data_IF_219866021148
#
_entry.id   IF_219866021148
#
_cell.length_a   1.000
_cell.length_b   1.000
_cell.length_c   1.000
_cell.angle_alpha   90.00
_cell.angle_beta   90.00
_cell.angle_gamma   90.00
#
_symmetry.space_group_name_H-M   'P 1'
#
loop_
_entity.id
_entity.type
_entity.pdbx_description
1 polymer ?
#
# COMPACT_ATOMS: atom_id res chain seq x y z
N UNK A 1 -4.19 -45.44 45.73
CA UNK A 1 -3.67 -43.57 45.25
C UNK A 1 -4.23 -43.28 44.09
N UNK A 2 -5.77 -42.84 44.34
CA UNK A 2 -6.34 -42.51 42.57
C UNK A 2 -6.09 -40.84 42.04
N UNK A 3 -5.04 -40.31 41.79
CA UNK A 3 -4.63 -39.34 41.33
C UNK A 3 -3.75 -38.81 42.39
N UNK A 4 -2.34 -39.11 41.89
CA UNK A 4 -0.68 -38.84 41.69
C UNK A 4 -0.59 -38.79 40.11
N UNK A 5 0.30 -37.74 39.83
CA UNK A 5 0.78 -37.81 38.70
C UNK A 5 2.07 -38.76 39.01
N UNK A 6 2.42 -39.45 37.21
CA UNK A 6 3.01 -40.61 37.47
C UNK A 6 4.24 -39.55 36.65
N UNK A 7 5.28 -40.34 36.51
CA UNK A 7 6.94 -39.80 35.43
C UNK A 7 6.18 -40.45 34.34
N UNK A 8 5.53 -41.41 33.53
CA UNK A 8 4.93 -41.60 32.26
C UNK A 8 4.02 -40.19 31.62
N UNK A 9 3.09 -39.82 32.76
CA UNK A 9 2.39 -38.21 33.05
C UNK A 9 3.31 -37.45 32.69
N UNK A 10 4.40 -37.03 33.49
CA UNK A 10 5.28 -35.74 33.48
C UNK A 10 6.28 -35.81 31.87
N UNK A 11 5.89 -37.20 31.55
CA UNK A 11 6.95 -37.23 30.22
C UNK A 11 5.65 -36.56 28.84
N UNK A 12 4.47 -37.25 29.04
CA UNK A 12 3.53 -36.70 28.27
C UNK A 12 3.20 -35.04 28.31
N UNK A 13 3.30 -34.84 29.29
CA UNK A 13 3.28 -33.22 29.75
C UNK A 13 4.58 -32.40 28.90
N UNK A 14 5.68 -32.95 29.26
CA UNK A 14 6.96 -32.41 28.58
C UNK A 14 6.96 -32.75 27.21
N UNK A 15 6.49 -34.01 26.50
CA UNK A 15 6.36 -33.81 25.17
C UNK A 15 5.45 -32.93 24.18
N UNK A 16 4.19 -33.17 25.23
CA UNK A 16 3.25 -31.96 24.84
C UNK A 16 3.43 -30.51 24.87
N UNK A 17 4.22 -29.98 25.75
CA UNK A 17 4.75 -28.98 25.35
C UNK A 17 5.88 -28.19 24.86
N UNK A 18 6.68 -29.38 23.97
CA UNK A 18 7.93 -29.67 23.46
C UNK A 18 6.97 -28.47 21.96
N UNK A 19 5.99 -30.66 21.47
CA UNK A 19 5.22 -30.10 20.26
C UNK A 19 4.73 -28.93 20.37
N UNK A 20 3.83 -27.70 21.06
CA UNK A 20 3.56 -26.56 21.67
C UNK A 20 4.59 -25.90 20.97
N UNK A 21 6.10 -25.78 21.57
CA UNK A 21 6.68 -25.32 20.62
C UNK A 21 7.79 -25.33 19.46
N UNK A 22 7.78 -26.78 18.99
CA UNK A 22 7.81 -26.63 17.54
C UNK A 22 6.34 -25.91 16.31
N UNK A 23 5.59 -25.96 16.90
CA UNK A 23 4.28 -25.72 16.39
C UNK A 23 4.31 -24.50 16.38
N UNK A 24 4.65 -23.46 17.00
CA UNK A 24 4.28 -21.73 17.01
C UNK A 24 5.92 -21.70 16.20
N UNK A 25 6.65 -22.03 16.05
CA UNK A 25 8.18 -22.16 15.82
C UNK A 25 7.99 -22.65 14.05
N UNK A 26 6.94 -22.94 14.07
CA UNK A 26 6.74 -23.55 12.12
C UNK A 26 7.64 -24.51 12.08
N UNK A 27 8.22 -25.31 12.95
CA UNK A 27 9.16 -26.58 12.69
C UNK A 27 7.76 -27.64 12.03
N UNK A 28 6.42 -27.68 12.68
CA UNK A 28 5.54 -28.29 12.80
C UNK A 28 4.17 -27.48 11.89
N UNK A 29 3.87 -28.13 11.14
CA UNK A 29 2.22 -27.48 10.46
C UNK A 29 0.83 -27.87 11.22
N UNK A 30 0.84 -29.07 12.10
CA UNK A 30 -0.11 -29.35 12.30
C UNK A 30 0.06 -30.07 14.14
N UNK A 31 -1.05 -29.92 14.83
CA UNK A 31 -0.90 -30.23 16.44
C UNK A 31 -1.58 -31.37 16.67
N UNK A 32 -0.95 -32.75 17.15
CA UNK A 32 -1.80 -33.44 17.49
C UNK A 32 -2.18 -33.53 18.81
N UNK A 33 -3.49 -33.32 19.08
CA UNK A 33 -4.25 -32.92 20.46
C UNK A 33 -3.76 -34.54 21.25
N UNK A 34 -3.99 -34.45 22.15
CA UNK A 34 -3.44 -35.12 23.40
C UNK A 34 -5.69 -35.66 23.58
N UNK A 35 -6.32 -36.47 24.10
CA UNK A 35 -7.92 -36.27 24.40
C UNK A 35 -7.96 -36.86 25.71
N UNK A 36 -7.15 -37.89 25.87
CA UNK A 36 -7.02 -38.86 27.17
C UNK A 36 -5.39 -39.41 28.02
N UNK A 37 -5.28 -39.59 28.48
CA UNK A 37 -3.88 -40.23 29.33
C UNK A 37 -4.47 -41.32 30.42
N UNK A 38 -5.86 -41.65 30.64
CA UNK A 38 -6.83 -41.93 31.85
C UNK A 38 -6.27 -41.12 33.41
N UNK A 39 -5.58 -40.58 33.61
CA UNK A 39 -5.49 -39.82 34.27
C UNK A 39 -6.62 -38.51 34.44
N UNK A 40 -7.45 -38.37 35.05
CA UNK A 40 -8.54 -37.13 34.95
C UNK A 40 -8.09 -35.97 35.27
N UNK A 41 -6.98 -35.91 36.11
CA UNK A 41 -6.72 -34.60 36.26
C UNK A 41 -5.50 -33.90 35.59
N UNK A 42 -5.07 -34.71 34.59
CA UNK A 42 -4.17 -34.78 33.59
C UNK A 42 -5.15 -34.62 32.53
N UNK A 43 -5.98 -35.07 31.85
CA UNK A 43 -6.74 -34.85 30.89
C UNK A 43 -7.72 -33.48 30.78
N UNK A 44 -7.76 -33.12 32.56
CA UNK A 44 -8.42 -32.06 32.88
C UNK A 44 -7.65 -30.93 32.07
N UNK A 45 -6.37 -31.32 32.14
CA UNK A 45 -5.13 -30.18 32.20
C UNK A 45 -5.04 -29.65 30.51
N UNK A 46 -5.23 -31.22 29.88
CA UNK A 46 -4.51 -30.91 28.09
C UNK A 46 -6.02 -30.57 27.01
N UNK A 47 -6.96 -30.84 27.84
CA UNK A 47 -8.50 -30.67 27.08
C UNK A 47 -8.49 -28.67 27.62
N UNK A 48 -7.95 -27.83 28.83
CA UNK A 48 -7.33 -26.74 28.92
C UNK A 48 -6.56 -26.34 27.59
N UNK A 49 -5.62 -26.46 27.31
CA UNK A 49 -4.59 -26.54 26.73
C UNK A 49 -4.81 -26.57 25.16
N UNK A 50 -5.50 -27.97 24.77
CA UNK A 50 -6.29 -27.93 23.56
C UNK A 50 -7.38 -26.47 22.94
N UNK A 51 -8.02 -26.54 23.66
CA UNK A 51 -8.93 -25.02 23.12
C UNK A 51 -7.69 -23.67 22.86
N UNK A 52 -6.91 -23.37 23.65
CA UNK A 52 -6.26 -22.49 23.81
C UNK A 52 -5.03 -22.68 22.68
N UNK A 53 -4.49 -23.77 22.23
CA UNK A 53 -3.62 -24.52 21.12
C UNK A 53 -4.39 -23.64 19.70
N UNK A 54 -5.75 -24.44 19.80
CA UNK A 54 -6.77 -23.79 18.96
C UNK A 54 -6.93 -22.36 18.28
N UNK A 55 -7.07 -22.08 19.53
CA UNK A 55 -7.43 -20.10 19.55
C UNK A 55 -5.80 -19.89 18.76
N UNK A 56 -4.55 -20.43 19.74
CA UNK A 56 -3.28 -19.81 19.01
C UNK A 56 -3.21 -20.35 17.53
N UNK A 57 -3.36 -21.32 17.27
CA UNK A 57 -3.43 -22.01 15.44
C UNK A 57 -4.64 -20.92 14.56
N UNK A 58 -5.50 -20.47 14.86
CA UNK A 58 -6.49 -19.54 14.07
C UNK A 58 -5.97 -18.26 14.28
N UNK A 59 -5.49 -18.14 15.31
CA UNK A 59 -4.74 -16.80 15.23
C UNK A 59 -3.47 -16.67 14.13
N UNK A 60 -2.82 -17.54 14.25
CA UNK A 60 -1.75 -17.56 13.28
C UNK A 60 -2.13 -17.41 12.70
N UNK A 61 -3.01 -18.51 11.91
CA UNK A 61 -3.51 -18.65 10.09
C UNK A 61 -4.31 -17.01 9.91
N UNK A 62 -5.04 -16.37 10.46
CA UNK A 62 -4.93 -14.91 10.43
C UNK A 62 -3.99 -14.29 9.97
N UNK A 63 -2.88 -14.15 10.81
CA UNK A 63 -2.03 -13.13 10.61
C UNK A 63 -1.34 -13.72 9.51
N UNK A 64 -1.15 -14.94 9.16
CA UNK A 64 -0.35 -15.30 8.19
C UNK A 64 -1.02 -14.74 6.09
N UNK A 65 -2.59 -14.67 7.00
CA UNK A 65 -3.14 -14.21 5.78
C UNK A 65 -3.20 -12.89 5.85
N UNK A 66 -2.82 -11.78 6.42
CA UNK A 66 -2.70 -10.53 6.10
C UNK A 66 -1.01 -10.45 5.94
N UNK A 67 -0.10 -11.45 6.01
CA UNK A 67 0.96 -11.33 5.94
C UNK A 67 1.29 -11.84 4.06
N UNK A 68 0.62 -12.92 3.64
CA UNK A 68 0.31 -13.46 1.97
C UNK A 68 -0.28 -12.35 1.42
N UNK A 69 -1.14 -11.66 1.97
CA UNK A 69 -1.88 -10.53 0.98
C UNK A 69 -0.77 -9.41 1.09
N UNK A 70 -0.20 -8.93 2.05
CA UNK A 70 0.93 -7.79 1.61
C UNK A 70 2.15 -8.09 1.03
N UNK A 71 2.26 -9.51 0.86
CA UNK A 71 3.63 -10.08 -0.53
C UNK A 71 2.90 -9.42 -1.72
N UNK A 72 1.71 -10.01 -1.72
CA UNK A 72 1.00 -9.64 -3.05
C UNK A 72 0.50 -8.30 -3.45
N UNK A 73 0.35 -7.47 -2.45
CA UNK A 73 0.28 -5.96 -2.76
C UNK A 73 1.58 -5.18 -2.83
N UNK A 74 2.81 -5.79 -2.11
CA UNK A 74 3.97 -5.38 -2.27
C UNK A 74 4.63 -5.37 -4.13
N UNK A 75 4.27 -6.80 -4.70
CA UNK A 75 4.72 -7.16 -5.98
C UNK A 75 3.74 -5.64 -7.02
N UNK A 76 2.65 -5.76 -6.38
CA UNK A 76 1.83 -5.04 -7.40
C UNK A 76 1.97 -3.52 -7.37
N UNK A 77 2.55 -3.29 -6.28
CA UNK A 77 3.09 -1.71 -5.76
C UNK A 77 4.84 -1.72 -6.58
N UNK A 78 5.66 -2.81 -6.70
CA UNK A 78 6.69 -2.52 -7.49
C UNK A 78 6.64 -2.53 -9.16
N UNK A 79 5.34 -2.51 -9.60
CA UNK A 79 4.94 -3.17 -11.08
C UNK A 79 3.81 -1.31 -10.97
N UNK A 80 4.06 -0.48 -9.78
CA UNK A 80 3.52 0.94 -10.34
C UNK A 80 2.10 0.76 -10.39
N UNK A 81 1.57 -0.30 -9.60
CA UNK A 81 -0.20 -0.28 -9.40
C UNK A 81 -0.59 -0.07 -7.64
N UNK A 82 -0.55 0.92 -7.46
CA UNK A 82 -1.06 2.02 -6.33
C UNK A 82 -2.00 1.62 -6.32
N UNK A 83 -3.07 1.80 -6.78
CA UNK A 83 -4.50 1.59 -6.12
C UNK A 83 -4.79 0.14 -5.52
N UNK A 84 -3.79 -0.96 -5.39
CA UNK A 84 -4.66 -2.06 -4.32
C UNK A 84 -4.18 -1.42 -2.70
N UNK A 85 -4.79 -2.28 -2.30
CA UNK A 85 -4.56 -2.17 -0.83
C UNK A 85 -4.88 -3.61 -0.08
N UNK A 86 -4.17 -4.14 0.73
CA UNK A 86 -4.68 -5.07 2.13
C UNK A 86 -6.14 -5.23 2.98
N UNK A 87 -6.55 -6.32 2.58
CA UNK A 87 -8.04 -5.98 2.87
C UNK A 87 -8.08 -7.16 4.07
N UNK A 88 -7.38 -8.33 4.08
CA UNK A 88 -7.92 -9.46 4.65
C UNK A 88 -7.67 -8.80 6.59
N UNK A 89 -8.08 -9.34 7.47
CA UNK A 89 -7.71 -8.85 9.02
C UNK A 89 -7.13 -10.14 9.67
N UNK A 90 -6.52 -9.17 11.00
CA UNK A 90 -6.23 -10.34 11.91
C UNK A 90 -6.91 -9.71 13.34
N UNK A 91 -6.62 -10.45 14.30
CA UNK A 91 -7.01 -9.83 16.23
C UNK A 91 -5.93 -9.38 16.41
N UNK A 92 -4.39 -9.96 16.03
CA UNK A 92 -2.98 -9.22 16.31
C UNK A 92 -3.26 -7.89 15.99
N UNK A 93 -2.91 -6.84 17.25
CA UNK A 93 -2.52 -5.66 17.59
C UNK A 93 -1.51 -5.00 16.32
N UNK A 94 -0.73 -5.73 16.06
CA UNK A 94 0.80 -5.13 15.69
C UNK A 94 0.24 -5.66 14.31
N UNK A 95 -0.26 -6.71 13.56
CA UNK A 95 -0.58 -6.94 12.56
C UNK A 95 -1.44 -6.24 11.58
N UNK A 96 -2.55 -5.87 12.26
CA UNK A 96 -3.45 -4.24 12.19
C UNK A 96 -2.66 -2.81 11.73
N UNK A 97 -1.79 -2.88 13.22
CA UNK A 97 -0.91 -1.83 12.97
C UNK A 97 -0.04 -1.15 11.67
N UNK A 98 0.13 -2.57 11.33
CA UNK A 98 1.08 -2.89 9.85
C UNK A 98 0.20 -2.64 8.79
N UNK A 99 -0.45 -3.02 8.68
CA UNK A 99 -1.71 -3.50 7.76
C UNK A 99 -2.54 -1.91 7.81
N UNK A 100 -2.72 -0.90 8.57
CA UNK A 100 -3.22 0.07 8.47
C UNK A 100 -1.79 1.30 8.32
N UNK A 101 -0.64 0.77 8.06
CA UNK A 101 0.13 2.26 8.13
C UNK A 101 0.53 1.66 6.33
N UNK A 102 0.73 0.37 6.04
CA UNK A 102 0.66 0.11 4.45
C UNK A 102 -0.32 0.95 3.97
N UNK A 103 -1.44 0.37 3.97
CA UNK A 103 -2.81 1.10 3.53
C UNK A 103 -2.90 2.57 3.30
N UNK A 104 -2.36 3.45 4.29
CA UNK A 104 -1.66 4.62 3.95
C UNK A 104 -1.19 5.20 3.64
N UNK A 105 0.53 4.41 3.37
CA UNK A 105 1.37 4.89 2.46
C UNK A 105 0.87 4.70 1.08
N UNK A 106 0.21 3.49 0.78
CA UNK A 106 -0.55 3.46 -0.50
C UNK A 106 -2.04 4.26 -0.74
N UNK A 107 -2.71 4.89 -0.26
CA UNK A 107 -3.28 6.07 -0.05
C UNK A 107 -2.45 7.55 -0.64
N UNK A 108 -1.45 7.41 0.06
CA UNK A 108 -0.79 8.59 -0.71
C UNK A 108 0.15 8.71 -1.85
N UNK A 109 0.60 7.00 -1.86
CA UNK A 109 1.21 7.04 -3.77
C UNK A 109 0.27 7.03 -4.83
N UNK A 110 -1.15 6.74 -4.54
CA UNK A 110 -2.50 6.35 -5.42
C UNK A 110 -2.42 8.13 -5.87
N UNK A 111 -3.10 8.97 -4.26
CA UNK A 111 -3.41 10.27 -4.67
C UNK A 111 -2.17 11.31 -5.41
N UNK A 112 -1.06 11.00 -5.01
CA UNK A 112 0.00 11.59 -5.90
C UNK A 112 0.59 11.52 -6.86
N UNK A 113 0.38 10.12 -7.27
CA UNK A 113 0.19 9.55 -8.35
C UNK A 113 -0.63 10.02 -9.85
N UNK A 114 -2.16 10.07 -8.99
CA UNK A 114 -3.48 10.36 -9.81
C UNK A 114 -3.34 11.80 -9.93
N UNK A 115 -2.91 12.77 -9.60
CA UNK A 115 -2.47 14.84 -9.65
C UNK A 115 -1.31 14.24 -10.75
N UNK A 116 -0.33 13.80 -10.54
CA UNK A 116 0.54 14.25 -11.47
C UNK A 116 0.18 13.77 -12.49
N UNK A 117 -0.26 12.69 -13.06
CA UNK A 117 -1.00 11.87 -14.30
C UNK A 117 -2.84 12.60 -15.04
N UNK A 118 -3.17 13.89 -13.82
CA UNK A 118 -4.17 14.29 -14.44
C UNK A 118 -3.43 15.81 -15.34
N UNK A 119 -2.38 16.28 -14.53
CA UNK A 119 -1.93 17.52 -14.53
C UNK A 119 -0.98 17.86 -15.76
N UNK A 120 -0.48 16.05 -15.97
CA UNK A 120 0.33 15.49 -17.45
C UNK A 120 -0.56 15.07 -18.71
N UNK A 121 -1.68 14.79 -18.27
CA UNK A 121 -2.76 14.59 -19.59
C UNK A 121 -3.59 16.10 -19.73
N UNK A 122 -3.63 16.67 -18.81
CA UNK A 122 -3.95 18.22 -19.87
C UNK A 122 -2.77 19.29 -20.27
N UNK A 123 -1.64 18.95 -19.77
CA UNK A 123 -0.65 19.09 -20.66
C UNK A 123 -0.26 18.77 -21.70
N UNK A 124 -0.42 17.39 -22.13
CA UNK A 124 -0.48 16.68 -23.55
C UNK A 124 -1.34 16.90 -24.22
N UNK A 125 -2.89 17.67 -24.47
CA UNK A 125 -4.12 18.51 -24.67
C UNK A 125 -3.77 20.01 -24.91
N UNK A 126 -2.61 20.55 -24.51
CA UNK A 126 -2.25 21.87 -24.37
C UNK A 126 -2.79 22.62 -23.68
N UNK A 127 -3.66 22.18 -22.24
CA UNK A 127 -4.11 22.78 -21.26
C UNK A 127 -3.14 23.26 -20.67
N UNK A 128 -2.25 24.42 -20.27
CA UNK A 128 -1.18 24.58 -19.33
C UNK A 128 -1.59 25.39 -18.22
N UNK A 129 -3.00 25.51 -17.90
CA UNK A 129 -3.65 25.98 -16.84
C UNK A 129 -4.24 25.25 -15.99
N UNK A 130 -4.26 23.98 -16.29
CA UNK A 130 -3.96 22.96 -14.68
C UNK A 130 -2.87 23.36 -14.03
N UNK A 131 -2.97 22.67 -12.62
CA UNK A 131 -2.21 22.24 -11.96
C UNK A 131 -2.33 21.28 -10.45
N UNK A 132 -1.25 21.04 -10.27
CA UNK A 132 -0.81 20.08 -8.71
C UNK A 132 -1.47 21.16 -7.42
N UNK A 133 -2.47 21.26 -6.65
CA UNK A 133 -2.48 21.29 -5.68
C UNK A 133 -1.40 20.43 -4.56
N UNK A 134 -0.47 21.41 -4.19
CA UNK A 134 0.15 20.11 -3.23
C UNK A 134 -0.04 20.21 -1.98
N UNK A 135 -0.48 19.34 -1.36
CA UNK A 135 -0.95 19.59 -0.03
C UNK A 135 0.38 19.00 1.18
N UNK A 136 0.16 19.80 2.71
CA UNK A 136 1.49 19.74 3.55
C UNK A 136 1.64 18.09 3.58
N UNK A 137 1.05 17.13 3.72
CA UNK A 137 1.59 16.36 3.82
C UNK A 137 2.26 15.00 2.74
N UNK A 138 2.37 16.05 1.72
CA UNK A 138 3.32 15.68 0.54
C UNK A 138 4.87 16.25 1.14
N UNK A 139 5.99 15.71 1.48
CA UNK A 139 7.25 16.90 1.43
C UNK A 139 8.17 16.23 1.10
N UNK A 140 9.35 16.75 1.12
CA UNK A 140 10.99 16.14 -0.05
C UNK A 140 10.75 16.01 -0.80
N UNK A 141 11.13 15.07 -1.74
CA UNK A 141 11.21 14.72 -3.27
C UNK A 141 9.44 15.14 -3.72
N UNK A 142 8.34 14.29 -3.73
CA UNK A 142 7.67 14.66 -3.50
C UNK A 142 6.71 15.35 -4.06
N UNK A 143 7.03 16.29 -2.82
CA UNK A 143 6.85 18.03 -2.90
C UNK A 143 7.45 18.62 -4.34
N UNK A 144 8.61 18.02 -4.21
CA UNK A 144 9.78 18.72 -4.91
C UNK A 144 9.00 18.63 -6.74
N UNK A 145 8.75 17.32 -6.75
CA UNK A 145 8.18 17.12 -8.03
C UNK A 145 6.73 17.42 -8.72
N UNK A 146 6.17 17.31 -7.53
CA UNK A 146 4.61 18.36 -7.85
C UNK A 146 4.96 19.88 -7.79
N UNK A 147 5.87 20.46 -7.32
CA UNK A 147 5.77 21.82 -7.80
C UNK A 147 6.85 22.08 -9.31
N UNK A 148 7.51 21.11 -9.64
CA UNK A 148 8.46 20.50 -10.77
C UNK A 148 7.41 20.95 -11.98
N UNK A 149 6.58 19.94 -11.64
CA UNK A 149 5.41 20.24 -12.81
C UNK A 149 4.30 21.27 -12.64
N UNK A 150 4.65 22.20 -11.58
CA UNK A 150 3.86 23.15 -12.10
C UNK A 150 4.51 24.44 -12.86
N UNK A 151 6.15 24.28 -12.36
CA UNK A 151 6.90 25.19 -12.90
C UNK A 151 6.87 25.42 -14.28
N UNK A 152 6.75 23.46 -14.86
CA UNK A 152 7.24 23.25 -16.16
C UNK A 152 5.34 23.90 -16.63
N UNK A 153 4.15 23.55 -16.23
CA UNK A 153 2.98 24.12 -16.81
C UNK A 153 3.07 25.70 -16.97
N UNK A 154 3.87 26.41 -15.70
CA UNK A 154 3.86 28.19 -16.13
C UNK A 154 5.23 28.35 -17.19
N UNK A 155 5.77 27.31 -17.23
CA UNK A 155 6.85 27.79 -18.49
C UNK A 155 6.46 27.70 -19.68
N UNK A 156 5.53 26.47 -20.06
CA UNK A 156 4.53 25.68 -21.20
C UNK A 156 3.29 26.92 -21.96
N UNK A 157 2.70 27.59 -20.65
CA UNK A 157 1.86 28.36 -20.81
C UNK A 157 2.30 30.04 -21.06
N UNK A 158 3.78 30.31 -20.80
CA UNK A 158 4.02 31.56 -21.10
C UNK A 158 4.61 31.45 -22.66
N UNK A 159 5.56 30.19 -22.93
CA UNK A 159 5.24 29.90 -24.16
C UNK A 159 4.58 30.40 -25.26
N UNK A 160 3.40 29.73 -24.76
CA UNK A 160 2.36 29.42 -25.85
C UNK A 160 1.63 31.18 -26.00
N UNK A 161 1.73 32.18 -25.01
CA UNK A 161 1.15 33.53 -24.55
C UNK A 161 1.92 34.33 -25.78
N UNK A 162 3.48 33.93 -25.95
CA UNK A 162 4.32 34.33 -26.51
C UNK A 162 4.00 33.90 -28.28
N UNK A 163 4.20 32.37 -28.44
CA UNK A 163 3.77 32.39 -29.61
C UNK A 163 2.47 33.03 -30.22
N UNK A 164 1.50 33.15 -29.40
CA UNK A 164 -0.04 34.14 -29.84
C UNK A 164 0.71 35.70 -30.59
N UNK A 165 1.37 35.94 -29.17
CA UNK A 165 1.04 37.88 -29.22
C UNK A 165 2.67 38.04 -30.77
N UNK A 166 3.42 36.50 -30.60
CA UNK A 166 4.21 36.51 -32.19
C UNK A 166 3.49 36.69 -33.70
N UNK A 167 2.40 35.66 -33.00
CA UNK A 167 1.20 35.34 -34.36
C UNK A 167 0.30 36.72 -35.19
N UNK A 168 -0.26 37.71 -33.55
CA UNK A 168 -1.14 38.68 -33.65
C UNK A 168 0.36 39.36 -34.29
N UNK A 169 1.45 40.20 -34.29
CA UNK A 169 2.24 41.06 -34.55
C UNK A 169 2.59 40.60 -36.18
N UNK A 170 2.64 39.11 -36.62
CA UNK A 170 2.83 38.82 -38.10
C UNK A 170 1.50 38.98 -38.45
N UNK A 171 0.62 38.77 -38.53
CA UNK A 171 -1.11 39.11 -38.99
C UNK A 171 -0.65 40.50 -39.09
N UNK A 172 -0.43 41.05 -38.18
CA UNK A 172 -0.99 42.73 -37.89
C UNK A 172 0.65 43.51 -39.50
N UNK A 173 1.57 43.14 -39.30
CA UNK A 173 2.74 42.81 -40.27
C UNK A 173 2.15 42.62 -41.77
N UNK A 174 1.44 41.47 -41.64
CA UNK A 174 1.06 41.12 -43.24
C UNK A 174 0.14 42.21 -43.67
N UNK A 175 -1.08 42.04 -42.68
CA UNK A 175 -2.47 43.22 -43.19
C UNK A 175 -1.39 45.17 -43.93
N UNK A 176 -0.10 45.20 -43.03
CA UNK A 176 -0.32 46.54 -43.08
C UNK A 176 0.53 46.34 -44.45
N UNK A 177 1.31 45.27 -44.71
CA UNK A 177 1.88 44.95 -46.34
C UNK A 177 1.20 45.16 -47.29
N UNK A 178 -0.07 44.28 -47.00
CA UNK A 178 -0.59 44.17 -47.82
C UNK A 178 -1.68 45.43 -48.71
N UNK A 179 -1.77 46.29 -47.12
CA UNK A 179 -2.48 47.87 -48.18
C UNK A 179 -1.70 48.85 -48.22
N UNK A 180 -0.28 48.37 -48.14
CA UNK A 180 0.80 49.24 -48.80
C UNK A 180 1.22 48.62 -50.07
N UNK A 181 1.13 47.73 -50.43
CA UNK A 181 1.49 46.90 -52.12
C UNK A 181 0.19 47.45 -52.62
N UNK A 182 -1.02 47.56 -52.36
CA UNK A 182 -2.34 47.55 -52.61
C UNK A 182 -2.52 49.24 -53.10
N UNK A 183 -2.00 49.85 -52.31
CA UNK A 183 -1.77 51.20 -52.41
C UNK A 183 -0.82 51.93 -53.55
N UNK A 184 0.61 51.14 -53.60
CA UNK A 184 1.37 51.43 -54.55
C UNK A 184 1.10 50.83 -56.02
N UNK A 185 -0.14 50.27 -56.33
CA UNK A 185 -0.23 49.39 -57.61
C UNK A 185 -1.81 50.34 -57.97
N UNK A 186 -2.58 51.09 -56.99
CA UNK A 186 -3.48 52.35 -57.76
C UNK A 186 -2.38 53.35 -58.68
#
# INVERSE_FOLDING_TARGET
MFGSISNKDLENIDKYFMQFIDFISYDKSEFDYIESTGNSKVDAMFKRWNEKIIEVDKRTKDDMRVIGEIVLTTDKVEQGMYKCRINSNSSNPTIVTLKNTLNKMLNSLDDATTRILRVMSSYTNNDYTDSIKVYENYTAEMRELMESINKLGEALGSNARLNLNNGQTLENNSATMTASMNNLAA
#
